data_IF_414453865479
#
_entry.id   IF_414453865479
#
_cell.length_a   1.000
_cell.length_b   1.000
_cell.length_c   1.000
_cell.angle_alpha   90.00
_cell.angle_beta   90.00
_cell.angle_gamma   90.00
#
_symmetry.space_group_name_H-M   'P 1'
#
loop_
_entity.id
_entity.type
_entity.pdbx_description
1 polymer ?
#
# COMPACT_ATOMS: atom_id res chain seq x y z
N UNK A 1 -8.30 -7.67 5.84
CA UNK A 1 -10.19 -8.00 5.44
C UNK A 1 -10.02 -8.66 4.02
N UNK A 2 -11.49 -9.59 3.89
CA UNK A 2 -11.95 -9.71 2.60
C UNK A 2 -12.62 -8.43 2.30
N UNK A 3 -13.14 -7.91 1.10
CA UNK A 3 -13.74 -6.94 0.64
C UNK A 3 -15.41 -7.19 1.05
N UNK A 4 -15.69 -6.10 1.47
CA UNK A 4 -17.33 -6.28 1.81
C UNK A 4 -18.68 -6.64 0.85
N UNK A 5 -19.24 -7.39 0.61
CA UNK A 5 -20.25 -7.81 -0.10
C UNK A 5 -21.16 -6.58 -1.16
N UNK A 6 -20.32 -5.10 -0.31
CA UNK A 6 -21.16 -4.04 -1.28
C UNK A 6 -20.13 -3.24 -1.71
N UNK A 7 -18.72 -3.99 -2.33
CA UNK A 7 -17.73 -2.95 -2.76
C UNK A 7 -17.64 -2.38 -3.93
N UNK A 8 -17.44 -1.25 -3.99
CA UNK A 8 -17.38 -0.38 -5.18
C UNK A 8 -16.49 -0.81 -6.45
N UNK A 9 -17.64 -1.07 -7.63
CA UNK A 9 -17.13 -1.83 -9.20
C UNK A 9 -16.43 -0.64 -9.51
N UNK A 10 -15.30 -1.00 -9.55
CA UNK A 10 -14.19 0.25 -10.97
C UNK A 10 -14.03 -0.93 -12.14
N UNK A 11 -14.10 0.07 -12.78
CA UNK A 11 -13.49 -0.33 -14.44
C UNK A 11 -11.97 -0.61 -14.08
N UNK A 12 -11.36 -1.22 -14.80
CA UNK A 12 -10.01 -1.67 -15.32
C UNK A 12 -8.27 -0.64 -15.03
N UNK A 13 -9.00 0.77 -14.84
CA UNK A 13 -7.49 1.66 -14.61
C UNK A 13 -7.83 2.72 -13.99
N UNK A 14 -8.37 2.79 -12.52
CA UNK A 14 -7.70 3.68 -11.70
C UNK A 14 -6.16 3.55 -11.31
N UNK A 15 -5.60 4.74 -12.27
CA UNK A 15 -4.01 4.87 -12.01
C UNK A 15 -4.11 5.44 -10.47
N UNK A 16 -3.64 4.56 -9.18
CA UNK A 16 -3.64 5.57 -8.12
C UNK A 16 -2.14 6.11 -7.96
N UNK A 17 -1.94 7.19 -7.73
CA UNK A 17 -1.21 8.52 -7.29
C UNK A 17 -0.39 8.58 -6.24
N UNK A 18 -0.19 7.36 -6.26
CA UNK A 18 1.02 6.85 -4.78
C UNK A 18 2.05 6.81 -5.28
N UNK A 19 2.66 7.93 -6.09
CA UNK A 19 4.26 7.64 -6.84
C UNK A 19 4.88 8.11 -4.92
N UNK A 20 6.27 7.35 -5.36
CA UNK A 20 7.36 7.19 -4.17
C UNK A 20 8.20 8.82 -4.14
N UNK A 21 7.59 9.84 -3.35
CA UNK A 21 7.81 10.99 -2.93
C UNK A 21 9.35 11.56 -2.49
N UNK A 22 9.84 10.35 -1.77
CA UNK A 22 11.54 10.91 -1.61
C UNK A 22 12.47 9.93 -1.43
N UNK A 23 13.50 10.25 -2.40
CA UNK A 23 14.77 9.66 -1.90
C UNK A 23 15.33 10.01 -0.74
N UNK A 24 15.13 10.33 0.29
CA UNK A 24 15.34 10.98 1.67
C UNK A 24 15.49 9.25 2.73
N UNK A 25 14.98 8.69 1.92
CA UNK A 25 14.75 7.36 3.16
C UNK A 25 16.01 7.01 3.77
N UNK A 26 17.42 7.44 3.51
CA UNK A 26 18.63 7.32 4.06
C UNK A 26 19.14 8.72 4.65
N UNK A 27 18.31 10.05 4.33
CA UNK A 27 19.08 11.17 4.60
C UNK A 27 17.88 11.46 5.66
N UNK A 28 16.68 11.20 6.37
CA UNK A 28 15.94 11.05 7.41
C UNK A 28 16.57 10.83 8.68
N UNK A 29 16.45 11.69 9.72
CA UNK A 29 16.45 11.55 11.05
C UNK A 29 15.97 10.53 11.85
N UNK A 30 14.87 9.88 11.00
CA UNK A 30 14.56 8.80 11.43
C UNK A 30 14.24 7.69 9.64
N UNK A 31 15.35 7.13 9.47
CA UNK A 31 15.40 6.41 8.14
C UNK A 31 14.48 5.41 8.36
N UNK A 32 13.96 4.85 6.95
CA UNK A 32 13.39 3.60 6.79
C UNK A 32 14.07 2.66 5.51
N UNK A 33 13.73 1.71 5.30
CA UNK A 33 13.58 0.70 4.50
C UNK A 33 11.87 0.76 3.54
N UNK A 34 12.18 -0.13 2.08
CA UNK A 34 10.93 -0.09 1.37
C UNK A 34 11.04 -1.68 1.21
N UNK A 35 10.02 -2.24 2.00
CA UNK A 35 9.59 -4.14 1.97
C UNK A 35 8.70 -4.45 1.04
N UNK A 36 8.75 -5.17 0.12
CA UNK A 36 7.68 -5.47 -0.96
C UNK A 36 6.53 -6.41 -0.22
N UNK A 37 5.35 -6.32 0.25
CA UNK A 37 4.55 -6.74 0.27
C UNK A 37 3.37 -6.97 -0.54
N UNK A 38 3.33 -8.74 -0.52
CA UNK A 38 2.51 -9.15 -1.35
C UNK A 38 0.88 -8.87 -1.10
N UNK A 39 0.35 -8.05 -2.56
CA UNK A 39 -1.30 -8.05 -2.98
C UNK A 39 -2.18 -8.63 -3.58
N UNK A 40 -2.06 -9.91 -2.88
CA UNK A 40 -2.75 -11.44 -3.67
C UNK A 40 -4.41 -11.28 -3.73
N UNK A 41 -4.55 -11.03 -5.24
CA UNK A 41 -5.75 -11.09 -5.63
C UNK A 41 -6.29 -9.57 -6.08
N UNK A 42 -5.05 -8.64 -5.68
CA UNK A 42 -5.13 -6.99 -6.06
C UNK A 42 -4.37 -6.62 -7.83
N UNK A 43 -5.09 -6.05 -8.07
CA UNK A 43 -4.77 -4.86 -9.25
C UNK A 43 -2.86 -4.98 -9.94
N UNK A 44 -2.27 -4.31 -8.53
CA UNK A 44 -1.00 -4.40 -8.75
C UNK A 44 -0.27 -5.42 -7.50
N UNK A 45 0.57 -6.55 -8.14
CA UNK A 45 0.89 -7.57 -7.32
C UNK A 45 1.46 -7.31 -6.13
N UNK A 46 2.12 -6.13 -5.78
CA UNK A 46 2.79 -5.77 -4.21
C UNK A 46 2.76 -4.18 -3.89
N UNK A 47 2.45 -4.02 -2.78
CA UNK A 47 2.65 -2.80 -1.87
C UNK A 47 3.74 -2.51 -1.73
N UNK A 48 4.59 -1.17 -1.98
CA UNK A 48 6.18 -0.69 -0.97
C UNK A 48 5.29 -0.40 0.11
N UNK A 49 6.25 -0.90 1.24
CA UNK A 49 5.71 -1.00 2.67
C UNK A 49 6.64 -0.01 3.45
N UNK A 50 6.83 1.28 4.10
CA UNK A 50 8.29 1.61 4.73
C UNK A 50 8.70 1.03 5.86
N UNK A 51 9.28 0.33 6.30
CA UNK A 51 9.65 -0.23 7.59
C UNK A 51 10.77 0.85 8.04
N UNK A 52 10.55 1.58 9.30
CA UNK A 52 11.75 1.89 10.05
C UNK A 52 13.12 1.41 10.26
N UNK A 53 14.24 2.10 10.27
CA UNK A 53 15.53 1.53 11.08
C UNK A 53 15.75 2.64 12.43
N UNK A 54 17.04 1.98 12.53
CA UNK A 54 17.74 2.97 14.32
C UNK A 54 17.29 4.39 13.48
N UNK A 55 17.05 4.99 14.78
CA UNK A 55 16.80 6.35 14.47
C UNK A 55 18.46 7.27 14.55
N UNK A 56 18.57 7.86 13.88
CA UNK A 56 19.89 8.97 13.99
C UNK A 56 20.23 9.87 15.11
N UNK A 57 19.24 10.05 15.80
CA UNK A 57 19.22 10.92 17.38
C UNK A 57 18.80 9.82 18.35
N UNK A 58 19.91 10.59 19.17
CA UNK A 58 20.25 9.20 20.35
C UNK A 58 18.76 9.43 21.17
N UNK A 59 17.89 8.23 22.25
CA UNK A 59 17.07 8.37 22.58
C UNK A 59 15.41 8.70 22.05
N UNK A 60 15.62 8.59 20.88
CA UNK A 60 14.87 8.86 20.19
C UNK A 60 14.22 7.60 19.25
N UNK A 61 12.73 7.26 19.48
CA UNK A 61 12.11 5.89 18.55
C UNK A 61 11.61 6.77 17.38
N UNK A 62 12.27 6.13 16.05
CA UNK A 62 11.65 6.16 15.12
C UNK A 62 10.25 5.12 15.30
N UNK A 63 8.77 5.79 14.01
CA UNK A 63 8.02 5.33 14.37
C UNK A 63 7.72 5.15 13.28
N UNK A 64 6.71 4.24 12.07
CA UNK A 64 6.23 4.62 10.88
C UNK A 64 4.57 5.00 10.99
N UNK A 65 4.89 5.95 9.95
CA UNK A 65 3.26 7.00 9.65
C UNK A 65 2.45 5.79 8.61
N UNK A 66 1.47 4.99 9.54
CA UNK A 66 0.63 4.09 8.70
C UNK A 66 -0.98 5.18 7.82
N UNK A 67 -0.83 4.65 6.85
CA UNK A 67 -2.03 5.48 5.97
C UNK A 67 -2.70 4.52 5.46
N UNK A 68 -4.22 4.35 5.63
CA UNK A 68 -4.95 3.48 4.95
C UNK A 68 -4.96 4.10 3.37
N UNK A 69 -5.05 2.88 2.48
CA UNK A 69 -5.00 3.05 0.87
C UNK A 69 -6.43 2.16 0.69
N UNK A 70 -6.90 2.70 -0.59
CA UNK A 70 -7.84 1.20 -1.17
C UNK A 70 -6.80 0.51 -2.07
N UNK A 71 -7.17 -0.66 -2.13
CA UNK A 71 -6.99 -1.04 -3.23
C UNK A 71 -7.81 -2.28 -4.39
N UNK A 72 -7.80 -1.91 -5.40
CA UNK A 72 -8.37 -2.77 -6.34
C UNK A 72 -8.22 -4.53 -5.98
N UNK A 73 -9.20 -4.93 -5.38
CA UNK A 73 -8.68 -6.84 -5.55
C UNK A 73 -9.97 -7.33 -6.80
N UNK A 74 -9.11 -8.16 -7.30
CA UNK A 74 -10.58 -9.14 -8.46
C UNK A 74 -12.01 -9.53 -7.89
N UNK A 75 -12.70 -9.58 -7.95
CA UNK A 75 -14.24 -10.88 -7.54
C UNK A 75 -14.76 -12.01 -8.29
N UNK A 76 -13.98 -12.94 -8.19
CA UNK A 76 -13.76 -13.95 -8.71
C UNK A 76 -13.72 -14.42 -10.33
N UNK A 77 -13.18 -15.65 -10.73
CA UNK A 77 -12.60 -15.82 -12.12
C UNK A 77 -14.06 -16.08 -13.25
N UNK A 78 -14.05 -15.28 -14.28
CA UNK A 78 -14.83 -15.12 -14.75
C UNK A 78 -15.74 -13.95 -15.64
N UNK A 79 -15.74 -12.92 -15.13
CA UNK A 79 -16.33 -11.50 -15.34
C UNK A 79 -15.03 -10.79 -15.61
N UNK A 80 -15.30 -9.86 -17.01
CA UNK A 80 -14.05 -9.10 -17.35
C UNK A 80 -13.84 -7.61 -16.30
N UNK A 81 -15.02 -7.55 -15.38
CA UNK A 81 -15.35 -6.25 -15.46
C UNK A 81 -15.31 -6.04 -13.98
N UNK A 82 -15.19 -7.16 -13.05
CA UNK A 82 -15.92 -6.46 -11.69
C UNK A 82 -14.21 -6.50 -10.85
N UNK A 83 -13.51 -5.03 -10.69
CA UNK A 83 -12.91 -4.83 -9.73
C UNK A 83 -13.54 -4.23 -8.38
N UNK A 84 -13.15 -4.37 -7.30
CA UNK A 84 -13.43 -4.18 -5.77
C UNK A 84 -12.71 -3.11 -5.22
N UNK A 85 -12.61 -1.85 -5.00
CA UNK A 85 -11.89 -0.94 -4.18
C UNK A 85 -12.44 -1.04 -2.55
N UNK A 86 -11.41 -2.04 -2.32
CA UNK A 86 -11.41 -2.31 -0.55
C UNK A 86 -10.35 -1.49 -0.08
N UNK A 87 -10.54 -0.99 1.25
CA UNK A 87 -9.65 -0.34 2.13
C UNK A 87 -8.50 -1.92 2.35
N UNK A 88 -7.22 -1.37 2.47
CA UNK A 88 -5.94 -2.14 3.20
C UNK A 88 -5.27 -0.76 4.10
N UNK A 89 -4.47 -1.04 5.37
CA UNK A 89 -3.74 -0.56 6.34
C UNK A 89 -2.62 -1.36 5.64
#
# INVERSE_FOLDING_TARGET
MPCGEDCYHANRRETQYFKHVSDLWNSSVAPWTLQNRPNVGGQYGSIQEAVCTTCQIENMIAKPIKVQISVLRRIADGTDHIWCRCPTE
#
